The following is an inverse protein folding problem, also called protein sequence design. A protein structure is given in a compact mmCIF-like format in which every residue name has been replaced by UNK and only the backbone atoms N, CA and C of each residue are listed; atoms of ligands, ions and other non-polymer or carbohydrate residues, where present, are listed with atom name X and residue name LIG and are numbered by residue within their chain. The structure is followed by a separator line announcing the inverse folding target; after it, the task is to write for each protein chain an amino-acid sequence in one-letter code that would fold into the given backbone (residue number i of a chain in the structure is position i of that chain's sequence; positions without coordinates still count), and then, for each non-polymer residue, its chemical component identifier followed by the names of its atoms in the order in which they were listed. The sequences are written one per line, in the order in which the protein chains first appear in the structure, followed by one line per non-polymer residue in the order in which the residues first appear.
data_IF_749679121090
#
_entry.id   IF_749679121090
#
_cell.length_a   1.000
_cell.length_b   1.000
_cell.length_c   1.000
_cell.angle_alpha   90.00
_cell.angle_beta   90.00
_cell.angle_gamma   90.00
#
_symmetry.space_group_name_H-M   'P 1'
#
loop_
_entity.id
_entity.type
_entity.pdbx_description
1 polymer ?
#
# COMPACT_ATOMS: atom_id res chain seq x y z
N UNK A 1 17.77 -16.13 49.21
CA UNK A 1 16.68 -17.30 49.11
C UNK A 1 16.58 -17.83 47.64
N UNK A 2 16.86 -19.32 47.55
CA UNK A 2 17.52 -19.91 45.85
C UNK A 2 15.85 -20.21 45.72
N UNK A 3 15.18 -19.55 44.58
CA UNK A 3 13.86 -19.58 43.77
C UNK A 3 14.31 -20.85 42.71
N UNK A 4 13.81 -22.09 43.37
CA UNK A 4 13.94 -22.92 42.38
C UNK A 4 12.67 -23.25 40.90
N UNK A 5 13.00 -23.05 39.76
CA UNK A 5 12.23 -22.74 38.96
C UNK A 5 12.13 -24.17 38.50
N UNK A 6 10.75 -24.72 38.79
CA UNK A 6 10.04 -25.91 38.78
C UNK A 6 10.14 -26.03 36.80
N UNK A 7 10.32 -26.54 36.00
CA UNK A 7 10.43 -26.24 34.63
C UNK A 7 9.09 -27.72 34.71
N UNK A 8 8.17 -27.39 34.35
CA UNK A 8 6.98 -27.82 33.93
C UNK A 8 7.18 -28.01 32.70
N UNK A 9 7.19 -29.62 32.36
CA UNK A 9 7.35 -30.25 31.08
C UNK A 9 5.77 -30.81 30.76
N UNK A 10 5.40 -29.20 29.95
CA UNK A 10 4.08 -29.73 29.19
C UNK A 10 4.42 -30.76 28.07
N UNK A 11 3.88 -32.10 28.51
CA UNK A 11 4.24 -32.89 27.63
C UNK A 11 2.82 -32.61 26.80
N UNK A 12 2.87 -32.10 25.46
CA UNK A 12 1.67 -32.23 24.73
C UNK A 12 1.04 -33.40 24.66
N UNK A 13 0.02 -33.69 24.27
CA UNK A 13 -1.28 -34.73 23.77
C UNK A 13 -2.25 -34.77 22.43
N UNK A 14 -2.08 -35.19 22.04
CA UNK A 14 -2.72 -35.24 20.61
C UNK A 14 -4.05 -36.18 21.04
N UNK A 15 -5.33 -36.27 20.44
CA UNK A 15 -6.59 -36.35 20.38
C UNK A 15 -6.99 -37.09 19.07
N UNK A 16 -6.78 -38.47 18.70
CA UNK A 16 -6.86 -39.30 17.77
C UNK A 16 -7.92 -39.74 17.33
N UNK A 17 -9.10 -39.38 16.46
CA UNK A 17 -10.28 -40.14 16.01
C UNK A 17 -9.89 -40.97 14.68
N UNK A 18 -10.37 -42.01 14.92
CA UNK A 18 -10.51 -43.35 14.33
C UNK A 18 -11.52 -43.23 13.33
N UNK A 19 -11.41 -44.47 12.32
CA UNK A 19 -12.55 -44.27 11.14
C UNK A 19 -13.73 -45.23 11.69
N UNK A 20 -13.66 -46.00 12.50
CA UNK A 20 -14.33 -46.75 13.96
C UNK A 20 -15.05 -45.88 15.02
N UNK A 21 -14.59 -44.55 15.05
CA UNK A 21 -15.57 -43.53 16.14
C UNK A 21 -14.07 -43.51 17.52
N UNK A 22 -13.55 -44.10 17.31
CA UNK A 22 -13.00 -44.79 18.87
C UNK A 22 -12.00 -43.23 18.60
N UNK A 23 -11.88 -42.85 19.98
CA UNK A 23 -11.23 -41.61 20.64
C UNK A 23 -9.54 -41.88 21.19
N UNK A 24 -8.48 -41.63 20.93
CA UNK A 24 -7.26 -42.37 21.54
C UNK A 24 -6.87 -40.67 22.35
N UNK A 25 -5.93 -40.42 22.99
CA UNK A 25 -4.96 -39.17 23.28
C UNK A 25 -4.00 -40.05 23.42
N UNK A 26 -2.83 -39.61 22.69
CA UNK A 26 -1.47 -39.79 22.20
C UNK A 26 -0.56 -38.98 22.89
N UNK A 27 0.26 -39.66 23.75
CA UNK A 27 1.50 -38.58 24.40
C UNK A 27 2.72 -39.98 24.24
N UNK A 28 3.58 -39.24 23.65
CA UNK A 28 4.71 -40.19 22.95
C UNK A 28 4.60 -41.21 22.66
N UNK A 29 5.09 -42.44 22.70
CA UNK A 29 4.62 -44.10 22.81
C UNK A 29 3.28 -44.07 23.69
N UNK A 30 2.72 -43.22 24.26
CA UNK A 30 1.83 -44.22 25.34
C UNK A 30 0.28 -43.67 24.80
N UNK A 31 -0.71 -44.83 24.81
CA UNK A 31 -2.18 -44.91 24.15
C UNK A 31 -3.34 -44.46 25.07
N UNK A 32 -3.99 -43.67 25.01
CA UNK A 32 -4.85 -43.86 26.00
C UNK A 32 -6.50 -43.92 25.20
N UNK A 33 -7.36 -44.34 25.75
CA UNK A 33 -8.91 -44.39 25.72
C UNK A 33 -9.12 -43.99 26.92
N UNK A 34 -10.76 -43.08 26.42
CA UNK A 34 -11.49 -42.38 28.27
C UNK A 34 -10.36 -42.41 29.10
N UNK A 35 -9.45 -41.80 28.91
CA UNK A 35 -8.36 -41.42 30.16
C UNK A 35 -7.55 -42.33 30.95
N UNK A 36 -7.92 -43.90 30.45
CA UNK A 36 -7.29 -45.31 31.06
C UNK A 36 -5.77 -45.30 30.12
N UNK A 37 -4.94 -46.24 30.36
CA UNK A 37 -3.43 -45.98 29.45
C UNK A 37 -3.92 -47.99 28.61
N UNK A 38 -4.12 -47.60 27.63
CA UNK A 38 -4.40 -48.82 26.61
C UNK A 38 -2.95 -49.52 25.64
N UNK A 39 -1.53 -48.56 25.92
CA UNK A 39 -0.86 -49.15 25.03
C UNK A 39 -0.49 -50.47 24.96
N UNK A 40 -0.54 -51.47 26.24
CA UNK A 40 0.26 -53.04 26.37
C UNK A 40 -1.93 -53.56 25.66
N UNK A 41 -2.67 -52.87 25.61
CA UNK A 41 -3.83 -53.99 24.96
C UNK A 41 -4.19 -53.51 23.39
N UNK A 42 -3.52 -52.80 22.81
CA UNK A 42 -2.89 -52.24 21.53
C UNK A 42 -1.77 -53.20 20.79
N UNK A 43 -2.40 -53.96 19.60
CA UNK A 43 -1.49 -54.22 18.90
C UNK A 43 -0.83 -53.46 18.05
N UNK A 44 0.48 -53.78 17.54
CA UNK A 44 1.57 -52.79 16.94
C UNK A 44 0.90 -52.33 15.17
N UNK A 45 0.06 -52.79 14.91
CA UNK A 45 -1.12 -52.79 13.61
C UNK A 45 -2.04 -51.65 14.06
N UNK A 46 -2.12 -51.79 15.13
CA UNK A 46 -3.66 -50.43 15.84
C UNK A 46 -2.78 -49.38 16.07
N UNK A 47 -1.56 -49.61 16.84
CA UNK A 47 -0.19 -48.48 17.46
C UNK A 47 -0.35 -47.69 16.11
N UNK A 48 0.54 -48.38 15.09
CA UNK A 48 0.45 -47.96 13.68
C UNK A 48 -0.08 -47.15 12.78
N UNK A 49 -1.67 -47.82 13.14
CA UNK A 49 -2.42 -47.14 12.17
C UNK A 49 -3.34 -45.78 13.15
N UNK A 50 -3.21 -45.70 14.35
CA UNK A 50 -3.30 -44.44 15.46
C UNK A 50 -2.13 -43.45 15.30
N UNK A 51 -0.78 -43.98 15.12
CA UNK A 51 0.30 -42.98 14.63
C UNK A 51 -0.03 -42.19 13.35
N UNK A 52 -0.45 -42.87 12.51
CA UNK A 52 0.02 -42.55 11.48
C UNK A 52 -1.21 -41.73 10.85
N UNK A 53 -2.08 -41.95 11.09
CA UNK A 53 -3.72 -40.95 11.08
C UNK A 53 -3.56 -39.59 11.95
N UNK A 54 -2.34 -39.33 13.33
CA UNK A 54 -1.83 -38.44 13.92
C UNK A 54 -1.18 -37.06 13.42
N UNK A 55 -0.25 -38.44 12.47
CA UNK A 55 1.26 -37.65 11.45
C UNK A 55 0.62 -37.28 10.20
N UNK A 56 -0.84 -38.04 9.82
CA UNK A 56 -1.19 -37.18 8.72
C UNK A 56 -1.81 -35.89 9.03
N UNK A 57 -2.63 -35.87 10.30
CA UNK A 57 -3.14 -34.60 10.66
C UNK A 57 -2.39 -33.46 11.19
N UNK A 58 -1.03 -33.57 11.38
CA UNK A 58 -0.17 -32.87 12.22
C UNK A 58 0.63 -32.23 10.29
N UNK A 59 0.59 -33.22 9.61
CA UNK A 59 1.08 -33.03 8.12
C UNK A 59 0.28 -31.60 7.82
N UNK A 60 -1.02 -32.51 7.38
CA UNK A 60 -2.12 -31.21 6.65
C UNK A 60 -2.03 -29.99 7.97
N UNK A 61 -2.19 -29.92 8.80
CA UNK A 61 -1.90 -29.31 10.29
C UNK A 61 -1.39 -27.56 9.40
N UNK A 62 -0.06 -28.46 9.42
CA UNK A 62 1.53 -27.90 8.94
C UNK A 62 1.21 -26.99 7.62
N UNK A 63 0.94 -27.61 6.61
CA UNK A 63 0.47 -27.59 5.54
C UNK A 63 -0.33 -26.41 5.34
N UNK A 64 -1.61 -26.29 5.97
CA UNK A 64 -2.70 -25.34 6.40
C UNK A 64 -2.14 -24.00 6.93
N UNK A 65 -1.45 -23.94 7.72
CA UNK A 65 -0.73 -22.82 8.48
C UNK A 65 0.39 -22.67 7.32
N UNK A 66 1.65 -22.93 6.50
CA UNK A 66 2.33 -22.56 5.63
C UNK A 66 1.23 -21.57 4.70
N UNK A 67 0.21 -22.69 4.00
CA UNK A 67 -0.79 -21.89 3.39
C UNK A 67 -1.35 -20.24 3.74
N UNK A 68 -1.76 -20.28 4.51
CA UNK A 68 -2.11 -19.08 5.56
C UNK A 68 -0.99 -18.67 5.46
N UNK A 69 0.46 -18.72 5.93
CA UNK A 69 1.38 -17.59 6.12
C UNK A 69 1.59 -17.17 4.93
N UNK A 70 1.58 -18.39 3.99
CA UNK A 70 1.77 -17.39 1.98
C UNK A 70 0.81 -16.38 1.87
N UNK A 71 -0.45 -16.71 2.09
CA UNK A 71 -1.58 -16.19 1.62
C UNK A 71 -1.64 -15.18 1.87
N UNK A 72 -1.12 -14.79 3.83
CA UNK A 72 -1.24 -13.58 4.06
C UNK A 72 -0.13 -12.43 3.80
N UNK A 73 1.29 -13.04 3.43
CA UNK A 73 2.57 -12.58 2.99
C UNK A 73 1.90 -11.79 1.63
N UNK A 74 1.33 -12.60 0.70
CA UNK A 74 0.70 -12.30 -0.54
C UNK A 74 0.06 -10.89 -0.51
N UNK A 75 -1.03 -11.30 0.44
CA UNK A 75 -2.28 -10.43 0.58
C UNK A 75 -1.49 -8.91 1.02
N UNK A 76 -0.27 -8.85 1.76
CA UNK A 76 0.54 -7.07 2.36
C UNK A 76 1.05 -7.09 1.12
N UNK A 77 1.79 -8.13 0.49
CA UNK A 77 2.70 -7.34 -0.48
C UNK A 77 1.14 -7.09 -1.71
N UNK A 78 0.71 -7.02 -2.33
CA UNK A 78 -0.69 -6.42 -3.01
C UNK A 78 -1.25 -5.14 -2.44
N UNK A 79 -1.37 -5.59 -1.02
CA UNK A 79 -1.64 -4.03 -0.19
C UNK A 79 -0.67 -2.98 -0.66
N UNK A 80 0.74 -3.16 -0.03
CA UNK A 80 1.57 -2.22 -0.37
C UNK A 80 1.94 -1.99 -1.65
N UNK A 81 1.62 -2.85 -2.81
CA UNK A 81 1.76 -2.22 -4.34
C UNK A 81 0.33 -1.11 -4.67
N UNK A 82 -0.67 -1.46 -4.34
CA UNK A 82 -1.66 -0.70 -4.08
C UNK A 82 -1.97 0.47 -3.91
N UNK A 83 -1.22 0.78 -2.44
CA UNK A 83 -0.58 2.51 -1.65
C UNK A 83 0.02 2.80 -2.58
N UNK A 84 1.26 2.19 -3.17
CA UNK A 84 2.24 2.87 -4.29
C UNK A 84 1.63 3.00 -5.22
N UNK A 85 0.68 2.17 -5.92
CA UNK A 85 0.29 2.77 -6.92
C UNK A 85 -0.74 3.58 -6.74
N UNK A 86 -1.45 4.01 -5.67
CA UNK A 86 -2.32 5.26 -5.29
C UNK A 86 -1.79 6.21 -5.11
N UNK A 87 -0.33 6.43 -4.54
CA UNK A 87 0.17 7.78 -4.45
C UNK A 87 0.58 7.81 -5.73
N UNK A 88 1.40 7.04 -6.76
CA UNK A 88 1.91 7.65 -8.13
C UNK A 88 1.21 7.93 -8.71
N UNK A 89 -0.23 7.72 -8.75
CA UNK A 89 -1.36 8.08 -9.69
C UNK A 89 -2.16 9.53 -8.92
N UNK A 90 -1.89 9.69 -7.49
CA UNK A 90 -1.98 10.57 -6.98
C UNK A 90 -1.30 11.91 -7.37
N UNK A 91 0.32 11.93 -7.37
CA UNK A 91 1.78 12.38 -7.70
C UNK A 91 1.16 13.12 -8.98
N UNK A 92 0.75 11.72 -9.98
CA UNK A 92 0.76 12.43 -11.50
C UNK A 92 -0.47 13.33 -11.57
N UNK A 93 -1.35 13.26 -11.06
CA UNK A 93 -2.68 14.09 -10.94
C UNK A 93 -2.49 15.40 -10.70
N UNK A 94 -1.35 15.70 -9.70
CA UNK A 94 -1.68 16.82 -9.02
C UNK A 94 -0.30 17.76 -10.08
N UNK A 95 1.03 16.57 -11.04
CA UNK A 95 1.56 17.17 -11.59
C UNK A 95 0.65 17.73 -13.13
N UNK A 96 -0.02 17.00 -13.43
CA UNK A 96 -0.79 17.36 -14.47
C UNK A 96 -1.32 18.46 -14.24
N UNK A 97 -2.42 18.70 -13.37
CA UNK A 97 -3.23 19.52 -12.77
C UNK A 97 -1.73 21.13 -12.03
N UNK A 98 -0.89 20.90 -11.87
CA UNK A 98 0.08 22.34 -11.93
C UNK A 98 0.04 22.88 -13.65
N UNK A 99 0.58 21.68 -14.28
CA UNK A 99 0.66 21.69 -15.42
C UNK A 99 -0.56 22.63 -16.30
N UNK A 100 -1.55 22.14 -16.00
CA UNK A 100 -2.41 23.12 -16.61
C UNK A 100 -2.72 24.54 -15.92
N UNK A 101 -2.82 24.49 -14.84
CA UNK A 101 -3.01 25.61 -14.02
C UNK A 101 -1.63 26.59 -14.56
N UNK A 102 -0.52 26.01 -14.87
CA UNK A 102 0.22 27.37 -15.49
C UNK A 102 0.29 27.28 -17.07
N UNK A 103 -0.65 26.50 -17.33
CA UNK A 103 -1.14 26.99 -18.79
C UNK A 103 -2.01 27.97 -18.95
N UNK A 104 -3.09 28.05 -18.05
CA UNK A 104 -3.93 28.64 -18.08
C UNK A 104 -3.42 30.15 -17.83
N UNK A 105 -2.75 30.42 -16.69
CA UNK A 105 -1.78 31.62 -16.07
C UNK A 105 -1.42 31.66 -17.66
N UNK A 106 -0.31 31.28 -18.08
CA UNK A 106 0.29 31.86 -19.37
C UNK A 106 -0.10 32.33 -20.45
N UNK A 107 -1.73 31.75 -20.71
CA UNK A 107 -2.54 32.57 -21.88
C UNK A 107 -3.38 33.43 -21.60
N UNK A 108 -3.69 33.63 -20.02
CA UNK A 108 -4.31 34.80 -19.87
C UNK A 108 -3.15 35.64 -19.21
N UNK A 109 -2.17 35.67 -18.75
CA UNK A 109 -1.24 36.67 -19.21
C UNK A 109 -0.66 37.27 -20.59
N UNK A 110 -0.77 35.89 -21.31
CA UNK A 110 -0.40 36.43 -22.83
C UNK A 110 -1.40 37.24 -23.65
N UNK A 111 -2.65 36.61 -22.89
CA UNK A 111 -3.92 37.25 -23.84
C UNK A 111 -4.37 38.98 -22.97
N UNK A 112 -4.13 38.98 -21.56
CA UNK A 112 -3.57 40.56 -21.23
C UNK A 112 -2.82 41.58 -22.20
N UNK A 113 -1.44 41.17 -22.25
CA UNK A 113 -0.50 41.34 -22.86
C UNK A 113 -1.04 41.82 -24.19
N UNK A 114 -1.32 41.14 -25.02
CA UNK A 114 -2.21 41.69 -26.42
C UNK A 114 -3.06 42.29 -26.46
N UNK A 115 -3.93 42.55 -25.23
CA UNK A 115 -5.11 43.40 -24.91
C UNK A 115 -4.41 44.97 -24.56
N UNK A 116 -3.54 45.41 -23.92
CA UNK A 116 -3.21 46.01 -23.61
C UNK A 116 -1.97 46.54 -24.73
N UNK A 117 -1.44 46.09 -25.26
CA UNK A 117 -0.66 45.98 -26.89
C UNK A 117 -2.07 47.29 -27.50
N UNK A 118 -2.96 46.21 -27.54
CA UNK A 118 -3.61 47.30 -28.89
C UNK A 118 -4.43 48.38 -28.08
N UNK A 119 -4.82 48.24 -27.11
CA UNK A 119 -5.17 49.42 -26.38
C UNK A 119 -4.41 51.18 -26.35
N UNK A 120 -3.06 50.19 -26.05
CA UNK A 120 -1.81 51.20 -26.28
C UNK A 120 -1.59 51.96 -27.78
N UNK A 121 -1.42 50.91 -28.95
CA UNK A 121 -1.58 50.89 -30.08
C UNK A 121 -2.47 52.38 -30.39
N UNK A 122 -3.87 52.10 -30.46
CA UNK A 122 -5.40 53.04 -30.48
C UNK A 122 -5.26 54.25 -29.72
N UNK A 123 -4.51 54.36 -29.10
CA UNK A 123 -4.45 55.52 -27.87
C UNK A 123 -3.48 56.55 -28.66
N UNK A 124 -2.11 55.54 -28.97
CA UNK A 124 -0.96 56.22 -29.71
C UNK A 124 -1.27 56.64 -30.87
N UNK A 125 -2.02 56.36 -31.78
CA UNK A 125 -2.22 56.18 -33.15
C UNK A 125 -3.11 57.82 -33.52
N UNK A 126 -4.05 57.68 -31.85
CA UNK A 126 -4.78 58.70 -31.94
C UNK A 126 -4.38 60.00 -31.29
N UNK A 127 -3.28 59.98 -30.79
CA UNK A 127 -2.10 60.97 -30.13
C UNK A 127 -2.57 61.47 -28.99
N UNK A 128 -3.14 60.80 -27.90
CA UNK A 128 -4.23 61.03 -26.73
C UNK A 128 -3.20 60.80 -26.09
N UNK A 129 -1.80 60.42 -25.91
CA UNK A 129 -1.14 60.17 -24.60
C UNK A 129 0.19 61.53 -24.59
N UNK A 130 0.03 61.76 -23.64
CA UNK A 130 0.97 62.83 -23.13
C UNK A 130 2.10 62.34 -23.16
N UNK A 131 3.36 62.31 -22.82
CA UNK A 131 4.83 62.05 -22.63
C UNK A 131 4.82 61.34 -21.32
N UNK A 132 4.21 61.93 -20.40
CA UNK A 132 4.35 60.94 -18.91
C UNK A 132 3.15 59.86 -19.30
N UNK A 133 1.75 59.95 -20.12
CA UNK A 133 1.42 58.55 -20.09
C UNK A 133 2.37 57.47 -20.78
N UNK A 134 2.69 58.21 -21.62
CA UNK A 134 3.83 57.15 -22.83
C UNK A 134 4.57 56.45 -21.84
N UNK A 135 4.85 56.92 -20.93
CA UNK A 135 6.01 56.30 -19.81
C UNK A 135 5.61 55.48 -18.69
N UNK A 136 4.30 55.82 -18.45
CA UNK A 136 3.41 54.78 -17.97
C UNK A 136 3.04 53.47 -18.44
N UNK A 137 2.32 53.54 -19.26
CA UNK A 137 2.06 52.45 -20.39
C UNK A 137 3.13 51.57 -20.88
N UNK A 138 4.14 52.36 -21.15
CA UNK A 138 5.73 52.04 -21.72
C UNK A 138 5.71 50.71 -20.21
N UNK A 139 5.93 51.47 -19.27
CA UNK A 139 6.34 50.28 -18.00
C UNK A 139 5.15 49.31 -17.70
N UNK A 140 3.86 49.58 -17.95
CA UNK A 140 3.26 48.43 -17.85
C UNK A 140 3.13 47.75 -18.65
N UNK A 141 3.28 47.46 -19.79
CA UNK A 141 3.48 46.53 -21.50
C UNK A 141 5.06 45.79 -21.11
N UNK A 142 5.95 46.68 -20.40
CA UNK A 142 7.51 45.86 -19.88
C UNK A 142 6.98 44.73 -18.78
N UNK A 143 6.22 45.28 -17.83
CA UNK A 143 5.62 44.35 -16.63
C UNK A 143 5.28 43.12 -17.21
N UNK A 144 4.16 43.50 -17.79
CA UNK A 144 3.32 42.19 -18.32
C UNK A 144 4.53 41.26 -19.27
N UNK A 145 5.15 41.92 -20.16
CA UNK A 145 6.03 40.95 -21.21
C UNK A 145 7.03 40.12 -19.86
N UNK A 146 7.55 40.92 -18.99
CA UNK A 146 8.66 39.83 -17.79
C UNK A 146 7.49 38.74 -17.18
N UNK A 147 5.85 38.79 -16.92
CA UNK A 147 5.24 38.20 -16.34
C UNK A 147 4.78 36.75 -17.08
N UNK A 148 4.67 37.48 -18.56
CA UNK A 148 4.39 36.19 -20.07
C UNK A 148 5.55 35.17 -20.11
N UNK A 149 6.89 35.98 -19.95
CA UNK A 149 8.16 35.29 -19.83
C UNK A 149 8.22 34.19 -18.60
N UNK A 150 7.76 34.66 -17.57
CA UNK A 150 8.11 34.38 -16.10
C UNK A 150 6.66 32.78 -16.09
N UNK A 151 5.68 33.16 -16.70
CA UNK A 151 4.45 32.11 -17.34
C UNK A 151 4.89 31.17 -18.35
N UNK A 152 5.84 31.27 -18.70
CA UNK A 152 6.34 30.29 -19.98
C UNK A 152 7.28 29.72 -19.21
N UNK A 153 8.10 30.11 -18.93
CA UNK A 153 8.95 29.26 -17.88
C UNK A 153 7.71 28.26 -16.69
N UNK A 154 7.07 28.77 -16.24
CA UNK A 154 6.36 27.48 -15.51
C UNK A 154 6.08 26.36 -16.08
N UNK A 155 5.06 26.45 -17.67
CA UNK A 155 4.87 25.65 -18.40
C UNK A 155 5.85 24.59 -18.90
N UNK A 156 6.78 25.50 -19.16
CA UNK A 156 8.23 24.44 -19.54
C UNK A 156 9.00 23.24 -18.58
N UNK A 157 8.82 24.10 -17.37
CA UNK A 157 9.51 23.34 -16.34
C UNK A 157 8.82 22.68 -15.27
#
# INVERSE_FOLDING_TARGET
MVTLFLIVSCGSSERVITNDGSVYKVKGDRFYNKGEEVTEQLTDIEKKRISSILEKRLEAEKLAENKQDEIAKALKDLRDKEQELKEKQRQLEDQINRRQEAREDFFEVKKELTSVKNDYQELKDKGELSPKEEAKWKKRLKKLEKEVKEAELKVNN
#
